data_IF_112557270198
#
_entry.id   IF_112557270198
#
_cell.length_a   1.000
_cell.length_b   1.000
_cell.length_c   1.000
_cell.angle_alpha   90.00
_cell.angle_beta   90.00
_cell.angle_gamma   90.00
#
_symmetry.space_group_name_H-M   'P 1'
#
loop_
_entity.id
_entity.type
_entity.pdbx_description
1 polymer ?
#
# COMPACT_ATOMS: atom_id res chain seq x y z
N UNK A 1 -65.34 -48.17 -14.42
CA UNK A 1 -65.40 -46.92 -13.87
C UNK A 1 -64.31 -45.87 -14.37
N UNK A 2 -64.62 -44.95 -14.53
CA UNK A 2 -63.73 -43.28 -14.84
C UNK A 2 -62.63 -43.47 -16.38
N UNK A 3 -63.02 -42.81 -17.36
CA UNK A 3 -63.20 -41.64 -17.73
C UNK A 3 -61.62 -41.35 -17.93
N UNK A 4 -61.40 -41.08 -19.45
CA UNK A 4 -61.14 -39.80 -20.44
C UNK A 4 -59.55 -38.79 -19.95
N UNK A 5 -59.03 -38.94 -20.71
CA UNK A 5 -58.44 -37.74 -21.11
C UNK A 5 -57.28 -38.08 -22.85
N UNK A 6 -57.72 -37.52 -24.02
CA UNK A 6 -57.66 -36.52 -24.41
C UNK A 6 -56.48 -36.28 -24.96
N UNK A 7 -55.94 -36.14 -26.63
CA UNK A 7 -54.74 -35.49 -27.27
C UNK A 7 -54.68 -34.04 -26.82
N UNK A 8 -53.55 -33.68 -26.67
CA UNK A 8 -53.62 -31.74 -26.75
C UNK A 8 -51.45 -31.77 -26.83
N UNK A 9 -51.93 -31.18 -27.99
CA UNK A 9 -50.45 -31.09 -28.68
C UNK A 9 -50.55 -29.30 -27.86
N UNK A 10 -49.56 -28.51 -27.04
CA UNK A 10 -49.11 -27.23 -27.03
C UNK A 10 -48.43 -26.77 -25.70
N UNK A 11 -47.58 -26.33 -25.72
CA UNK A 11 -46.07 -25.26 -25.40
C UNK A 11 -45.00 -26.39 -25.00
N UNK A 12 -43.73 -26.44 -25.70
CA UNK A 12 -43.37 -24.78 -26.08
C UNK A 12 -43.07 -23.88 -24.35
N UNK A 13 -42.29 -24.59 -23.34
CA UNK A 13 -42.05 -24.14 -22.36
C UNK A 13 -40.79 -25.39 -21.33
N UNK A 14 -39.82 -25.55 -20.91
CA UNK A 14 -38.98 -24.45 -20.54
C UNK A 14 -37.59 -25.70 -20.86
N UNK A 15 -37.11 -24.78 -21.85
CA UNK A 15 -35.16 -25.01 -22.47
C UNK A 15 -34.74 -24.32 -21.05
N UNK A 16 -34.92 -24.84 -19.73
CA UNK A 16 -33.97 -24.19 -18.62
C UNK A 16 -32.70 -25.22 -18.39
N UNK A 17 -32.11 -24.70 -19.31
CA UNK A 17 -30.58 -25.04 -19.91
C UNK A 17 -30.10 -23.90 -18.20
N UNK A 18 -29.90 -24.51 -17.38
CA UNK A 18 -28.79 -24.08 -16.43
C UNK A 18 -28.14 -23.34 -16.78
N UNK A 19 -27.85 -22.66 -17.55
CA UNK A 19 -26.75 -21.60 -17.65
C UNK A 19 -26.62 -21.00 -16.21
N UNK A 20 -25.63 -21.94 -15.66
CA UNK A 20 -24.96 -21.64 -14.71
C UNK A 20 -23.88 -20.91 -15.70
N UNK A 21 -23.92 -19.53 -15.96
CA UNK A 21 -23.00 -18.21 -15.62
C UNK A 21 -22.56 -18.84 -14.21
N UNK A 22 -21.39 -19.51 -14.63
CA UNK A 22 -19.88 -18.86 -14.09
C UNK A 22 -20.16 -17.56 -13.98
N UNK A 23 -20.30 -16.11 -13.46
CA UNK A 23 -20.12 -15.35 -13.53
C UNK A 23 -18.80 -15.51 -13.37
N UNK A 24 -18.05 -15.08 -14.48
CA UNK A 24 -16.21 -14.71 -14.44
C UNK A 24 -16.62 -14.26 -12.88
N UNK A 25 -15.66 -14.61 -11.85
CA UNK A 25 -15.48 -13.54 -10.63
C UNK A 25 -14.58 -13.07 -11.26
N UNK A 26 -15.59 -11.79 -11.09
CA UNK A 26 -15.10 -10.45 -12.13
C UNK A 26 -13.56 -10.08 -11.36
N UNK A 27 -12.51 -10.48 -12.07
CA UNK A 27 -11.15 -9.91 -11.58
C UNK A 27 -11.14 -9.28 -10.68
N UNK A 28 -10.62 -9.50 -9.12
CA UNK A 28 -10.31 -8.53 -8.17
C UNK A 28 -9.46 -8.18 -8.26
N UNK A 29 -9.22 -6.59 -8.29
CA UNK A 29 -8.23 -5.72 -8.52
C UNK A 29 -7.89 -4.83 -6.47
N UNK A 30 -6.54 -4.27 -6.52
CA UNK A 30 -6.72 -3.59 -5.19
C UNK A 30 -7.12 -2.59 -5.34
N UNK A 31 -8.07 -2.55 -5.50
CA UNK A 31 -9.26 -1.07 -5.71
C UNK A 31 -10.61 -0.73 -5.22
N UNK A 32 -10.71 -0.03 -4.53
CA UNK A 32 -12.14 -0.45 -3.92
C UNK A 32 -13.22 1.55 -4.12
N UNK A 33 -14.33 1.27 -4.25
CA UNK A 33 -15.41 1.95 -4.95
C UNK A 33 -15.86 2.61 -3.69
N UNK A 34 -15.68 3.78 -3.19
CA UNK A 34 -16.78 4.41 -2.12
C UNK A 34 -18.08 5.24 -2.42
N UNK A 35 -18.99 4.96 -2.79
CA UNK A 35 -20.07 5.53 -3.27
C UNK A 35 -21.07 6.09 -2.11
N UNK A 36 -21.35 7.78 -2.64
CA UNK A 36 -22.58 8.28 -1.61
C UNK A 36 -23.96 8.43 -2.85
N UNK A 37 -23.45 7.76 -3.78
CA UNK A 37 -24.49 8.18 -5.10
C UNK A 37 -24.66 9.41 -5.60
N UNK A 38 -23.91 10.70 -5.08
CA UNK A 38 -23.44 11.60 -5.78
C UNK A 38 -22.22 12.16 -5.96
N UNK A 39 -21.53 11.27 -5.51
CA UNK A 39 -20.19 11.12 -5.90
C UNK A 39 -19.48 9.91 -6.13
N UNK A 40 -18.10 9.49 -5.91
CA UNK A 40 -17.21 8.16 -6.07
C UNK A 40 -15.91 8.77 -5.54
N UNK A 41 -15.38 8.11 -4.98
CA UNK A 41 -13.86 7.78 -4.88
C UNK A 41 -13.59 6.62 -4.69
N UNK A 42 -12.06 6.64 -5.49
CA UNK A 42 -11.86 5.26 -6.12
C UNK A 42 -10.32 5.19 -5.24
N UNK A 43 -10.68 4.08 -4.19
CA UNK A 43 -9.12 3.89 -3.50
C UNK A 43 -8.37 2.98 -4.24
N UNK A 44 -6.93 3.40 -4.72
CA UNK A 44 -6.23 2.69 -4.92
C UNK A 44 -5.25 2.19 -4.28
N UNK A 45 -5.11 0.82 -4.19
CA UNK A 45 -3.50 0.33 -3.67
C UNK A 45 -2.91 0.67 -4.46
N UNK A 46 -1.34 1.17 -3.30
CA UNK A 46 -0.71 1.28 -4.12
C UNK A 46 0.92 -0.33 -3.91
N UNK A 47 1.76 -0.51 -4.46
CA UNK A 47 2.71 -0.36 -4.67
C UNK A 47 4.02 0.20 -4.71
N UNK A 48 4.94 0.60 -3.86
CA UNK A 48 5.79 1.81 -4.20
C UNK A 48 6.91 1.41 -4.79
N UNK A 49 7.52 0.11 -4.84
CA UNK A 49 8.24 -0.38 -5.40
C UNK A 49 7.86 -1.86 -6.32
N UNK A 50 7.45 -1.30 -7.99
CA UNK A 50 7.53 -2.46 -8.79
C UNK A 50 8.28 -2.50 -9.89
N UNK A 51 8.23 -3.46 -10.80
CA UNK A 51 9.33 -3.77 -12.20
C UNK A 51 8.99 -4.04 -12.85
N UNK A 52 9.42 -3.54 -14.06
CA UNK A 52 8.36 -3.65 -15.29
C UNK A 52 7.86 -4.65 -15.88
N UNK A 53 7.62 -5.85 -15.38
CA UNK A 53 7.02 -6.88 -15.75
C UNK A 53 5.67 -6.57 -14.87
N UNK A 54 5.48 -5.63 -13.85
CA UNK A 54 3.75 -5.35 -13.13
C UNK A 54 3.32 -4.67 -13.89
N UNK A 55 3.78 -4.68 -15.16
CA UNK A 55 3.39 -3.47 -16.54
C UNK A 55 2.79 -4.57 -17.55
N UNK A 56 1.51 -4.41 -18.11
CA UNK A 56 1.12 -2.64 -18.54
C UNK A 56 -0.20 -3.44 -17.23
N UNK A 57 -0.52 -2.25 -16.95
CA UNK A 57 -1.45 -2.42 -15.54
C UNK A 57 -3.29 -3.09 -16.39
N UNK A 58 -3.90 -3.55 -15.16
CA UNK A 58 -5.73 -3.93 -15.86
C UNK A 58 -6.00 -2.70 -16.40
N UNK A 59 -7.06 -2.75 -17.26
CA UNK A 59 -7.50 -1.62 -17.89
C UNK A 59 -8.27 -1.08 -17.04
N UNK A 60 -8.93 -1.59 -16.00
CA UNK A 60 -9.31 -0.66 -14.88
C UNK A 60 -8.75 0.64 -14.40
N UNK A 61 -7.44 0.40 -13.65
CA UNK A 61 -6.91 1.38 -13.56
C UNK A 61 -6.92 2.62 -14.49
N UNK A 62 -7.29 2.56 -15.98
CA UNK A 62 -7.20 3.21 -17.03
C UNK A 62 -7.89 4.18 -17.22
N UNK A 63 -9.27 3.41 -16.99
CA UNK A 63 -10.55 4.23 -16.47
C UNK A 63 -10.47 4.49 -15.52
N UNK A 64 -10.46 4.43 -14.33
CA UNK A 64 -10.39 5.11 -13.18
C UNK A 64 -9.86 6.25 -13.15
N UNK A 65 -8.76 6.16 -14.00
CA UNK A 65 -7.88 7.51 -13.64
C UNK A 65 -8.56 8.12 -14.51
N UNK A 66 -9.03 7.96 -16.14
CA UNK A 66 -9.74 9.41 -16.97
C UNK A 66 -10.79 9.56 -16.02
N UNK A 67 -11.49 8.76 -15.74
CA UNK A 67 -12.90 8.97 -15.15
C UNK A 67 -12.29 10.11 -13.77
N UNK A 68 -11.89 10.16 -13.47
CA UNK A 68 -11.22 11.06 -11.84
C UNK A 68 -10.69 12.52 -12.24
N UNK A 69 -11.19 13.31 -11.44
CA UNK A 69 -10.67 14.91 -11.83
C UNK A 69 -9.73 15.18 -10.86
N UNK A 70 -9.53 14.49 -9.84
CA UNK A 70 -8.81 15.04 -8.90
C UNK A 70 -7.84 13.78 -8.38
N UNK A 71 -6.67 13.33 -8.21
CA UNK A 71 -6.24 12.44 -7.75
C UNK A 71 -5.02 12.96 -6.69
N UNK A 72 -5.18 12.40 -5.35
CA UNK A 72 -4.86 12.20 -4.54
C UNK A 72 -3.73 11.00 -4.27
N UNK A 73 -2.37 11.80 -3.16
CA UNK A 73 -1.40 10.39 -2.77
C UNK A 73 -1.20 10.97 -1.35
N UNK A 74 -0.28 9.99 -0.64
CA UNK A 74 -0.12 9.61 0.49
C UNK A 74 -0.23 11.70 0.97
N UNK A 75 0.97 12.09 0.26
CA UNK A 75 1.95 13.59 0.57
C UNK A 75 1.87 13.95 -0.68
N UNK A 76 2.31 15.36 -0.70
CA UNK A 76 3.13 15.77 -2.22
C UNK A 76 4.30 14.92 -2.30
N UNK A 77 4.18 13.98 -3.30
CA UNK A 77 5.41 13.71 -3.51
C UNK A 77 6.53 14.50 -4.80
N UNK A 78 6.18 15.89 -4.97
CA UNK A 78 7.21 16.66 -5.38
C UNK A 78 7.77 17.57 -4.29
N UNK A 79 6.76 18.16 -3.59
CA UNK A 79 7.69 18.39 -2.42
C UNK A 79 8.64 17.66 -1.31
N UNK A 80 8.41 16.09 -1.31
CA UNK A 80 8.99 15.52 -0.96
C UNK A 80 10.49 14.94 -1.18
N UNK A 81 10.72 15.06 -2.50
CA UNK A 81 11.97 15.16 -3.35
C UNK A 81 12.37 16.58 -3.28
N UNK A 82 12.17 17.29 -2.91
CA UNK A 82 12.71 18.61 -2.79
C UNK A 82 14.05 18.82 -1.92
N UNK A 83 14.96 19.46 -2.60
CA UNK A 83 16.39 19.27 -1.50
C UNK A 83 16.09 19.71 0.04
N UNK A 84 15.03 20.89 0.21
CA UNK A 84 15.25 21.46 1.30
C UNK A 84 14.19 20.26 2.67
N UNK A 85 13.55 19.82 1.76
CA UNK A 85 12.79 18.35 2.62
C UNK A 85 14.20 17.39 2.76
N UNK A 86 14.77 17.14 1.73
CA UNK A 86 15.51 15.59 1.73
C UNK A 86 16.50 15.65 2.92
N UNK A 87 17.52 17.69 2.96
CA UNK A 87 18.20 17.86 4.24
C UNK A 87 17.66 17.90 5.72
N UNK A 88 16.49 17.91 5.47
CA UNK A 88 15.09 17.45 6.78
C UNK A 88 15.56 16.38 7.36
N UNK A 89 14.79 15.26 6.51
CA UNK A 89 15.29 14.37 6.48
C UNK A 89 16.53 13.62 6.80
N UNK A 90 17.28 13.53 5.99
CA UNK A 90 18.68 13.37 6.13
C UNK A 90 19.41 14.01 7.36
N UNK A 91 19.31 15.19 8.46
CA UNK A 91 19.37 15.64 9.32
C UNK A 91 18.81 14.54 10.53
N UNK A 92 17.31 14.29 10.34
CA UNK A 92 16.87 13.73 11.45
C UNK A 92 17.21 12.15 11.15
N UNK A 93 17.61 11.39 10.70
CA UNK A 93 18.01 10.49 9.85
C UNK A 93 19.34 10.23 10.50
N UNK A 94 20.09 11.31 10.80
CA UNK A 94 21.96 11.06 11.23
C UNK A 94 21.86 11.14 12.31
N UNK A 95 22.80 10.52 13.33
CA UNK A 95 23.38 10.36 14.24
C UNK A 95 23.61 11.61 14.90
N UNK A 96 23.42 12.78 16.07
CA UNK A 96 24.49 13.29 17.31
C UNK A 96 25.55 13.31 17.20
N UNK A 97 26.77 13.74 17.07
CA UNK A 97 28.04 13.69 17.41
C UNK A 97 28.38 13.07 18.86
N UNK A 98 28.79 11.62 18.70
CA UNK A 98 28.81 10.75 20.03
C UNK A 98 28.09 10.01 20.18
N UNK A 99 26.92 9.86 19.29
CA UNK A 99 26.20 8.25 19.15
C UNK A 99 26.73 7.90 17.78
N UNK A 100 26.23 6.56 17.58
CA UNK A 100 26.24 5.45 16.71
C UNK A 100 25.59 4.50 16.95
N UNK A 101 25.75 3.63 15.44
CA UNK A 101 24.85 2.24 15.64
C UNK A 101 25.47 1.09 16.75
N UNK A 102 26.68 1.64 17.27
CA UNK A 102 27.53 0.87 18.18
C UNK A 102 26.80 1.00 19.47
N UNK A 103 26.30 2.37 20.17
CA UNK A 103 26.77 3.06 21.15
C UNK A 103 24.48 2.85 21.71
N UNK A 104 23.87 2.67 20.40
CA UNK A 104 22.40 3.08 20.56
C UNK A 104 21.65 1.14 20.33
N UNK A 105 22.65 0.10 19.74
CA UNK A 105 22.12 -1.13 19.36
C UNK A 105 22.53 -1.91 20.29
N UNK A 106 22.27 -3.34 21.04
CA UNK A 106 22.47 -4.05 22.19
C UNK A 106 23.95 -4.67 21.34
N UNK A 107 25.12 -5.37 22.04
CA UNK A 107 25.92 -5.81 20.83
C UNK A 107 25.59 -7.26 20.64
N UNK A 108 24.61 -7.97 20.73
CA UNK A 108 23.97 -8.57 19.83
C UNK A 108 23.01 -8.34 18.37
N UNK A 109 22.34 -7.33 18.83
CA UNK A 109 22.20 -6.95 17.38
C UNK A 109 22.99 -6.06 16.50
N UNK A 110 24.06 -5.63 16.80
CA UNK A 110 24.98 -4.91 16.27
C UNK A 110 25.75 -5.63 15.72
N UNK A 111 26.24 -6.97 16.41
CA UNK A 111 26.36 -8.41 15.53
C UNK A 111 26.34 -8.99 14.51
N UNK A 112 24.76 -9.27 14.90
CA UNK A 112 23.77 -9.40 13.70
C UNK A 112 23.69 -8.57 12.30
N UNK A 113 23.41 -7.61 12.91
CA UNK A 113 23.40 -6.23 11.93
C UNK A 113 24.68 -6.22 10.86
N UNK A 114 26.22 -6.27 11.23
CA UNK A 114 27.49 -6.26 10.65
C UNK A 114 27.76 -7.13 10.28
N UNK A 115 27.16 -8.37 10.43
CA UNK A 115 27.50 -9.64 9.52
C UNK A 115 26.57 -9.80 8.76
N UNK A 116 24.95 -9.45 8.64
CA UNK A 116 24.31 -8.95 7.39
C UNK A 116 25.19 -8.10 6.58
N UNK A 117 25.33 -7.27 6.49
CA UNK A 117 25.94 -6.28 6.00
C UNK A 117 27.37 -6.94 5.03
N UNK A 118 28.52 -7.15 5.67
CA UNK A 118 29.59 -7.55 5.17
C UNK A 118 29.43 -8.95 4.59
N UNK A 119 28.46 -9.55 4.73
CA UNK A 119 27.72 -10.78 3.67
C UNK A 119 27.37 -10.15 2.51
N UNK A 120 26.65 -8.67 2.40
CA UNK A 120 26.33 -8.38 1.15
C UNK A 120 27.36 -7.16 0.64
N UNK A 121 28.40 -7.49 1.19
CA UNK A 121 29.58 -6.71 0.46
C UNK A 121 29.18 -4.67 0.69
N UNK A 122 29.04 -5.09 2.30
CA UNK A 122 28.80 -3.42 2.36
C UNK A 122 29.29 -3.26 3.90
N UNK A 123 30.03 -2.15 3.95
CA UNK A 123 30.81 -1.59 5.27
C UNK A 123 29.78 -1.07 6.28
N UNK A 124 29.74 -1.00 7.59
CA UNK A 124 28.69 -0.52 8.64
C UNK A 124 29.04 0.43 8.67
N UNK A 125 30.61 0.82 8.42
CA UNK A 125 31.20 2.73 8.61
C UNK A 125 30.73 3.28 7.44
N UNK A 126 30.37 2.77 6.19
CA UNK A 126 29.47 3.49 5.05
C UNK A 126 27.90 3.91 5.38
N UNK A 127 27.56 3.30 6.12
CA UNK A 127 26.41 3.62 6.74
C UNK A 127 25.82 3.75 8.27
N UNK A 128 26.89 3.65 8.64
CA UNK A 128 26.60 3.71 10.37
C UNK A 128 26.73 5.20 10.86
N UNK A 129 26.73 6.21 10.15
CA UNK A 129 25.85 7.66 9.92
C UNK A 129 24.31 7.36 10.31
N UNK A 130 23.90 6.38 9.87
CA UNK A 130 22.57 6.58 9.49
C UNK A 130 22.10 6.01 11.12
N UNK A 131 20.49 6.25 11.83
CA UNK A 131 19.88 5.80 12.91
C UNK A 131 19.36 4.63 12.48
N UNK A 132 18.52 3.67 13.20
CA UNK A 132 18.70 2.43 13.05
C UNK A 132 17.16 2.41 11.80
N UNK A 133 16.62 3.30 12.20
CA UNK A 133 15.24 3.22 10.90
C UNK A 133 15.49 3.61 9.92
N UNK A 134 15.87 4.43 10.15
CA UNK A 134 16.41 4.89 8.39
C UNK A 134 17.60 3.62 7.91
N UNK A 135 18.34 3.13 8.52
CA UNK A 135 19.36 2.17 8.11
C UNK A 135 18.18 0.74 7.59
N UNK A 136 17.05 0.32 8.53
CA UNK A 136 15.85 -0.76 7.99
C UNK A 136 15.17 -0.19 7.05
N UNK A 137 14.50 0.53 6.83
CA UNK A 137 14.44 1.35 5.48
C UNK A 137 15.45 1.16 3.91
N UNK A 138 16.28 1.87 4.33
CA UNK A 138 17.72 2.00 3.36
C UNK A 138 18.17 0.33 2.90
N UNK A 139 18.49 -0.79 3.80
CA UNK A 139 18.32 -2.28 3.63
C UNK A 139 17.06 -3.06 2.33
N UNK A 140 16.00 -2.44 3.48
CA UNK A 140 15.17 -2.92 2.71
C UNK A 140 15.09 -2.66 1.20
N UNK A 141 14.96 -0.80 0.48
CA UNK A 141 14.91 -0.85 -0.40
C UNK A 141 16.05 -1.40 -1.41
N UNK A 142 17.72 -1.59 -0.69
CA UNK A 142 18.86 -2.05 -1.39
C UNK A 142 18.36 -3.72 -1.90
N UNK A 143 17.70 -4.31 -1.35
CA UNK A 143 17.64 -5.52 -1.16
C UNK A 143 16.50 -5.89 -2.36
N UNK A 144 15.17 -5.09 -2.36
CA UNK A 144 13.85 -4.86 -3.53
C UNK A 144 15.05 -4.52 -5.07
N UNK A 145 15.34 -3.24 -4.99
CA UNK A 145 16.44 -2.87 -5.67
C UNK A 145 17.12 -4.63 -6.30
N UNK A 146 17.97 -4.90 -5.57
CA UNK A 146 18.90 -6.52 -6.48
C UNK A 146 17.30 -7.11 -7.01
N UNK A 147 16.62 -7.22 -6.51
CA UNK A 147 15.29 -8.16 -7.18
C UNK A 147 15.20 -7.61 -8.32
N UNK A 148 14.92 -6.31 -9.11
CA UNK A 148 14.68 -5.62 -9.87
C UNK A 148 13.20 -4.73 -9.84
N UNK A 149 12.71 -4.83 -8.40
CA UNK A 149 12.02 -3.87 -7.96
C UNK A 149 12.58 -2.29 -7.95
N UNK A 150 11.48 -1.38 -7.65
CA UNK A 150 12.12 -0.07 -7.96
C UNK A 150 11.19 0.85 -7.94
N UNK A 151 11.11 2.54 -7.08
CA UNK A 151 10.55 3.55 -7.01
C UNK A 151 10.40 4.27 -8.43
N UNK A 152 10.81 4.23 -9.45
CA UNK A 152 10.87 4.66 -10.85
C UNK A 152 9.52 3.51 -11.95
N UNK A 153 9.05 2.33 -11.26
CA UNK A 153 7.90 1.21 -11.57
C UNK A 153 6.93 1.56 -10.65
N UNK A 154 7.29 2.19 -9.86
CA UNK A 154 5.83 2.12 -8.67
C UNK A 154 4.87 3.12 -9.09
N UNK A 155 3.14 2.29 -8.18
CA UNK A 155 2.05 2.92 -8.82
C UNK A 155 2.01 4.44 -8.70
N UNK A 156 2.40 4.91 -7.15
CA UNK A 156 2.42 6.79 -7.24
C UNK A 156 3.02 7.45 -7.70
N UNK A 157 4.13 6.60 -8.50
CA UNK A 157 5.31 7.63 -9.51
C UNK A 157 4.49 7.46 -11.19
N UNK A 158 3.85 6.08 -11.46
CA UNK A 158 3.10 6.19 -12.75
C UNK A 158 2.11 7.11 -12.83
N UNK A 159 1.32 6.75 -11.75
CA UNK A 159 -0.21 7.67 -11.33
C UNK A 159 0.17 9.37 -11.31
N UNK A 160 1.34 9.98 -10.36
CA UNK A 160 1.58 11.31 -10.18
C UNK A 160 2.32 12.05 -11.82
N UNK A 161 3.12 10.80 -12.39
CA UNK A 161 3.75 11.18 -13.73
C UNK A 161 2.69 11.73 -14.51
N UNK A 162 1.26 10.45 -14.81
CA UNK A 162 0.64 10.89 -15.73
C UNK A 162 -0.28 12.06 -15.10
N UNK A 163 -0.55 12.52 -13.88
CA UNK A 163 -1.74 13.64 -13.55
C UNK A 163 -1.25 14.50 -13.79
N UNK A 164 0.31 14.58 -13.64
CA UNK A 164 1.17 16.06 -14.23
C UNK A 164 0.72 16.04 -15.64
N UNK A 165 1.00 15.47 -16.50
CA UNK A 165 0.76 14.96 -18.23
C UNK A 165 -0.29 15.51 -18.55
N UNK A 166 -1.50 14.83 -17.47
CA UNK A 166 -2.98 15.64 -18.19
C UNK A 166 -3.49 16.55 -17.11
N UNK A 167 -2.88 17.84 -16.40
CA UNK A 167 -3.16 18.96 -16.10
C UNK A 167 -4.35 18.11 -14.99
N UNK A 168 -4.23 16.65 -14.31
CA UNK A 168 -5.18 16.61 -13.31
C UNK A 168 -5.02 17.39 -12.14
N UNK A 169 -5.90 17.42 -10.91
CA UNK A 169 -5.62 18.25 -9.82
C UNK A 169 -5.27 17.09 -9.04
N UNK A 170 -4.24 17.35 -8.31
CA UNK A 170 -2.99 16.48 -7.63
C UNK A 170 -3.70 17.53 -6.53
N UNK A 171 -3.71 16.30 -5.62
CA UNK A 171 -4.36 16.47 -4.05
C UNK A 171 -3.19 15.46 -2.94
N UNK A 172 -3.85 15.46 -1.28
CA UNK A 172 -2.79 14.55 -0.73
C UNK A 172 -3.68 14.55 0.24
N UNK A 173 -3.01 13.45 1.10
CA UNK A 173 -3.98 12.97 2.16
C UNK A 173 -3.38 13.10 3.30
N UNK A 174 -2.12 13.50 3.64
CA UNK A 174 -1.31 14.23 5.09
C UNK A 174 -0.64 14.99 4.65
N UNK A 175 -0.13 16.17 5.08
CA UNK A 175 1.32 17.09 5.11
C UNK A 175 2.24 16.38 4.64
N UNK A 176 3.47 17.19 4.01
CA UNK A 176 5.01 16.30 4.10
C UNK A 176 5.82 16.64 5.44
N UNK A 177 5.12 17.75 6.40
CA UNK A 177 5.14 17.61 7.64
C UNK A 177 4.78 16.29 8.80
N UNK A 178 3.41 15.68 8.53
CA UNK A 178 3.22 14.55 9.10
C UNK A 178 3.07 13.40 8.64
N UNK A 179 3.83 13.64 7.22
CA UNK A 179 4.58 12.38 6.57
C UNK A 179 6.02 12.23 7.11
N UNK A 180 6.77 12.90 7.12
CA UNK A 180 8.53 12.77 7.69
C UNK A 180 8.26 12.85 9.33
N UNK A 181 7.00 13.21 9.71
CA UNK A 181 6.85 13.10 11.09
C UNK A 181 6.68 11.69 11.69
N UNK A 182 5.94 11.10 10.63
CA UNK A 182 5.36 9.00 11.45
C UNK A 182 6.66 8.31 10.72
N UNK A 183 7.77 9.11 9.65
CA UNK A 183 8.63 8.12 9.35
C UNK A 183 9.94 8.71 10.60
N UNK A 184 10.29 9.68 11.06
CA UNK A 184 10.50 9.98 12.17
C UNK A 184 10.70 9.66 13.37
N UNK A 185 8.81 9.33 14.04
CA UNK A 185 8.77 8.48 14.87
C UNK A 185 9.10 6.94 14.78
N UNK A 186 9.84 6.56 14.15
CA UNK A 186 10.29 5.23 13.89
C UNK A 186 11.56 5.05 15.18
N UNK A 187 11.89 6.06 14.97
CA UNK A 187 12.86 6.82 16.15
C UNK A 187 12.47 6.50 17.14
N UNK A 188 11.34 6.54 17.75
CA UNK A 188 11.11 6.05 19.03
C UNK A 188 10.63 4.87 19.50
N UNK A 189 10.39 3.92 18.24
CA UNK A 189 10.81 2.62 18.59
C UNK A 189 11.72 1.74 19.31
N UNK A 190 11.87 0.33 19.93
CA UNK A 190 12.91 0.06 20.37
C UNK A 190 13.75 -0.43 18.84
N UNK A 191 14.90 -0.01 19.02
CA UNK A 191 15.65 0.08 17.72
C UNK A 191 16.61 -1.13 17.54
N UNK A 192 16.65 -1.98 18.68
CA UNK A 192 16.99 -3.64 18.34
C UNK A 192 15.39 -4.46 18.04
N UNK A 193 14.53 -4.14 18.20
CA UNK A 193 13.67 -5.01 17.67
C UNK A 193 13.34 -4.49 16.29
N UNK A 194 13.22 -3.51 15.96
CA UNK A 194 13.09 -2.84 14.58
C UNK A 194 14.46 -3.50 13.71
N UNK A 195 15.53 -3.49 14.28
CA UNK A 195 16.54 -4.44 13.40
C UNK A 195 16.61 -5.78 13.06
N UNK A 196 16.01 -6.07 14.24
CA UNK A 196 16.39 -7.41 13.97
C UNK A 196 15.39 -8.65 13.68
N UNK A 197 13.92 -7.39 13.44
CA UNK A 197 12.70 -7.78 12.67
C UNK A 197 13.17 -7.19 11.44
N UNK A 198 13.44 -6.37 11.07
CA UNK A 198 14.10 -6.24 9.51
C UNK A 198 15.14 -7.27 8.72
N UNK A 199 16.37 -7.72 9.62
CA UNK A 199 16.95 -9.08 9.43
C UNK A 199 16.46 -9.99 8.99
N UNK A 200 15.21 -10.32 9.87
CA UNK A 200 14.46 -11.58 9.82
C UNK A 200 13.63 -11.29 8.32
N UNK A 201 13.02 -10.22 7.90
CA UNK A 201 12.14 -10.09 6.75
C UNK A 201 13.02 -10.10 5.48
N UNK A 202 14.38 -9.59 5.69
CA UNK A 202 15.19 -9.44 4.98
C UNK A 202 15.65 -10.82 4.59
N UNK A 203 15.99 -11.62 5.02
CA UNK A 203 16.12 -13.12 4.69
C UNK A 203 14.96 -13.80 3.87
N UNK A 204 13.69 -13.64 4.01
CA UNK A 204 12.16 -13.88 3.58
C UNK A 204 11.96 -13.33 1.89
N UNK A 205 12.74 -11.76 1.99
CA UNK A 205 12.29 -10.55 1.28
C UNK A 205 11.87 -11.13 -0.58
N UNK A 206 12.52 -11.76 -0.96
CA UNK A 206 12.55 -12.64 -2.44
C UNK A 206 10.98 -12.96 -2.67
N UNK A 207 10.37 -14.09 -1.85
CA UNK A 207 9.63 -14.86 -1.93
C UNK A 207 8.58 -13.89 -1.26
N UNK A 208 8.71 -13.31 0.17
CA UNK A 208 7.50 -12.56 0.49
C UNK A 208 7.09 -10.88 -0.36
N UNK A 209 7.53 -10.35 -0.93
CA UNK A 209 7.91 -9.43 -2.06
C UNK A 209 7.10 -9.80 -3.25
N UNK A 210 6.99 -11.12 -4.16
CA UNK A 210 6.89 -11.66 -4.82
C UNK A 210 5.42 -11.83 -4.69
N UNK A 211 5.37 -12.54 -3.75
CA UNK A 211 3.87 -12.81 -3.05
C UNK A 211 3.40 -11.34 -3.18
N UNK A 212 3.35 -10.91 -2.21
CA UNK A 212 2.46 -9.15 -2.09
C UNK A 212 2.64 -8.98 -3.31
N UNK A 213 3.13 -8.71 -4.42
CA UNK A 213 2.62 -8.26 -5.85
C UNK A 213 2.12 -8.98 -6.57
N UNK A 214 2.11 -10.08 -6.11
CA UNK A 214 0.43 -11.12 -7.12
C UNK A 214 -0.22 -11.13 -6.59
N UNK A 215 -0.27 -10.78 -4.69
CA UNK A 215 -1.86 -10.86 -4.19
C UNK A 215 -2.19 -9.59 -4.30
N UNK A 216 -1.37 -8.56 -4.42
CA UNK A 216 -1.76 -7.12 -5.17
C UNK A 216 -2.28 -7.30 -6.40
N UNK A 217 -2.46 -7.75 -7.37
CA UNK A 217 -2.09 -7.82 -8.70
C UNK A 217 -3.65 -8.69 -9.28
N UNK A 218 -3.64 -9.70 -8.10
CA UNK A 218 -4.77 -10.27 -7.94
C UNK A 218 -6.12 -9.57 -7.22
N UNK A 219 -5.86 -8.64 -6.52
CA UNK A 219 -6.98 -7.94 -5.53
C UNK A 219 -6.85 -9.13 -4.52
N UNK A 220 -5.87 -9.93 -3.83
CA UNK A 220 -6.30 -10.80 -3.24
C UNK A 220 -6.18 -9.90 -1.72
N UNK A 221 -7.05 -9.20 -1.14
CA UNK A 221 -7.17 -8.33 0.65
C UNK A 221 -6.73 -8.79 1.34
N UNK A 222 -7.25 -10.29 1.49
CA UNK A 222 -6.94 -11.25 2.68
C UNK A 222 -4.99 -11.48 2.85
N UNK A 223 -4.89 -12.08 1.50
CA UNK A 223 -3.56 -12.20 1.53
C UNK A 223 -2.45 -11.27 1.79
N UNK A 224 -3.15 -9.96 1.37
CA UNK A 224 -2.02 -8.84 0.82
C UNK A 224 -2.52 -8.03 2.81
N UNK A 225 -3.05 -8.48 3.34
CA UNK A 225 -3.46 -7.89 4.57
C UNK A 225 -2.39 -8.66 5.78
N UNK A 226 -2.66 -10.57 5.40
CA UNK A 226 -1.66 -11.22 5.93
C UNK A 226 -0.11 -10.93 6.01
N UNK A 227 -0.02 -10.83 4.70
CA UNK A 227 1.57 -10.54 4.05
C UNK A 227 2.37 -9.09 4.39
N UNK A 228 1.89 -8.14 4.02
CA UNK A 228 1.54 -6.81 4.78
C UNK A 228 1.33 -6.25 6.16
N UNK A 229 0.39 -6.50 6.69
CA UNK A 229 0.00 -6.11 8.07
C UNK A 229 0.28 -7.02 9.22
N UNK A 230 0.18 -8.56 8.54
CA UNK A 230 0.42 -9.90 9.45
C UNK A 230 1.58 -9.54 10.08
N UNK A 231 3.30 -9.04 9.77
CA UNK A 231 4.11 -8.77 10.31
C UNK A 231 4.00 -7.74 11.71
N UNK A 232 3.18 -6.68 11.76
CA UNK A 232 3.31 -5.49 12.01
C UNK A 232 2.08 -5.54 13.31
N UNK A 233 1.54 -7.15 13.42
CA UNK A 233 0.23 -7.24 14.41
C UNK A 233 0.99 -7.54 15.83
N UNK A 234 2.54 -8.15 15.45
CA UNK A 234 3.57 -8.34 16.63
C UNK A 234 3.89 -6.94 17.54
N UNK A 235 3.90 -6.30 16.44
CA UNK A 235 4.43 -4.82 17.44
C UNK A 235 3.31 -3.86 16.84
N UNK A 236 2.73 -3.66 17.92
CA UNK A 236 1.12 -2.69 17.40
C UNK A 236 1.32 -0.99 17.62
N UNK A 237 2.75 -0.78 18.16
CA UNK A 237 3.29 0.51 18.43
C UNK A 237 4.08 0.93 16.52
N UNK A 238 4.08 0.19 16.07
CA UNK A 238 4.91 -0.09 14.77
C UNK A 238 3.10 0.40 13.72
N UNK A 239 2.13 -0.46 14.20
CA UNK A 239 0.89 -0.48 13.29
C UNK A 239 0.21 0.58 13.87
N UNK A 240 0.56 0.97 14.53
CA UNK A 240 -0.24 2.45 15.49
C UNK A 240 0.08 3.49 14.89
N UNK A 241 1.23 3.60 14.90
CA UNK A 241 2.21 4.66 13.71
C UNK A 241 2.28 4.40 12.48
N UNK A 242 2.49 3.54 12.10
CA UNK A 242 2.19 3.38 9.80
C UNK A 242 1.05 3.57 9.64
N UNK A 243 0.10 3.04 10.48
CA UNK A 243 -1.10 2.85 9.37
C UNK A 243 -2.28 3.25 10.42
N UNK A 244 -2.42 3.03 11.50
CA UNK A 244 -3.76 3.18 11.84
C UNK A 244 -4.17 4.38 12.58
N UNK A 245 -2.95 5.33 12.77
CA UNK A 245 -3.31 6.70 13.09
C UNK A 245 -3.81 7.31 11.32
N UNK A 246 -3.14 7.10 10.86
CA UNK A 246 -3.47 7.82 9.40
C UNK A 246 -4.49 7.21 8.74
N UNK A 247 -4.97 6.12 9.11
CA UNK A 247 -5.87 5.72 8.33
C UNK A 247 -7.40 6.27 9.01
N UNK A 248 -7.03 6.49 10.36
CA UNK A 248 -7.99 6.94 10.76
C UNK A 248 -8.37 8.41 10.29
N UNK A 249 -6.84 9.26 10.08
CA UNK A 249 -6.94 10.90 9.64
C UNK A 249 -7.69 10.62 8.19
N UNK A 250 -7.21 9.98 7.43
CA UNK A 250 -7.31 9.65 6.03
C UNK A 250 -8.73 9.68 5.69
N UNK A 251 -9.55 8.52 6.80
CA UNK A 251 -10.80 8.34 6.02
C UNK A 251 -11.45 9.86 6.00
N UNK A 252 -11.91 10.46 7.05
CA UNK A 252 -12.19 12.04 6.85
C UNK A 252 -11.76 12.78 6.16
N UNK A 253 -10.59 12.06 5.40
CA UNK A 253 -10.36 13.01 4.15
C UNK A 253 -10.88 12.53 2.96
N UNK A 254 -11.42 11.52 3.15
CA UNK A 254 -11.73 10.63 1.83
C UNK A 254 -13.25 10.89 1.98
N UNK A 255 -14.13 11.34 3.11
CA UNK A 255 -15.21 11.99 3.19
C UNK A 255 -15.61 13.26 2.64
N UNK A 256 -14.26 13.88 2.79
CA UNK A 256 -14.06 15.39 2.22
C UNK A 256 -14.17 15.41 1.20
N UNK A 257 -13.41 14.59 0.11
CA UNK A 257 -13.52 14.06 -1.19
C UNK A 257 -14.63 13.58 -1.38
N UNK A 258 -15.91 12.47 -1.34
CA UNK A 258 -16.96 12.78 -1.22
C UNK A 258 -17.76 13.98 -1.39
N UNK A 259 -17.65 14.51 -0.84
CA UNK A 259 -18.51 16.27 -1.00
C UNK A 259 -17.89 17.31 -1.81
N UNK A 260 -17.24 16.68 -2.55
CA UNK A 260 -16.72 17.44 -3.67
C UNK A 260 -17.81 17.31 -4.69
N UNK A 261 -18.50 16.46 -4.59
CA UNK A 261 -19.28 16.34 -5.78
C UNK A 261 -18.83 15.85 -7.20
N UNK A 262 -17.43 15.18 -7.61
CA UNK A 262 -16.73 15.10 -8.32
C UNK A 262 -15.63 13.79 -7.82
N UNK A 263 -15.72 13.39 -8.94
CA UNK A 263 -14.95 12.00 -9.06
C UNK A 263 -13.43 12.18 -8.89
N UNK A 264 -12.72 11.57 -7.44
CA UNK A 264 -11.89 11.71 -7.44
C UNK A 264 -10.93 10.09 -6.77
N UNK A 265 -9.74 9.76 -7.44
CA UNK A 265 -8.54 8.33 -7.42
C UNK A 265 -7.66 8.84 -6.30
N UNK A 266 -7.59 7.84 -5.12
CA UNK A 266 -6.84 7.83 -3.93
C UNK A 266 -5.73 7.32 -4.18
N UNK A 267 -4.87 7.39 -4.18
CA UNK A 267 -3.65 6.33 -4.42
C UNK A 267 -2.75 6.30 -3.49
N UNK A 268 -2.59 4.87 -2.02
CA UNK A 268 -2.24 4.92 -1.33
C UNK A 268 -1.49 3.10 -1.09
N UNK A 269 -0.66 3.18 -0.17
CA UNK A 269 0.63 1.83 0.28
C UNK A 269 -1.19 1.39 0.39
N UNK A 270 -1.11 -0.11 -0.17
CA UNK A 270 -2.03 -1.06 -0.15
C UNK A 270 -2.27 -1.86 1.39
N UNK A 271 -1.26 -1.47 1.93
CA UNK A 271 -0.99 -1.86 3.50
C UNK A 271 -2.48 -0.66 4.47
N UNK A 272 -2.61 0.42 3.61
CA UNK A 272 -3.85 1.35 4.28
C UNK A 272 -5.28 0.81 3.97
N UNK A 273 -5.20 -0.31 2.64
CA UNK A 273 -6.92 -0.54 2.70
C UNK A 273 -6.97 -2.16 2.84
N UNK A 274 -6.03 -2.72 3.35
CA UNK A 274 -6.17 -4.00 3.65
C UNK A 274 -6.36 -4.42 5.35
N UNK A 275 -7.25 -5.69 5.55
CA UNK A 275 -7.50 -5.62 6.97
C UNK A 275 -8.08 -5.05 7.97
N UNK A 276 -8.24 -4.93 9.32
CA UNK A 276 -8.61 -4.71 10.24
C UNK A 276 -8.24 -3.50 10.39
N UNK A 277 -8.79 -2.15 10.90
CA UNK A 277 -7.94 -1.13 10.96
C UNK A 277 -8.20 0.11 9.93
N UNK A 278 -8.44 -0.50 8.29
CA UNK A 278 -7.96 -0.33 6.81
C UNK A 278 -9.38 1.28 6.97
N UNK A 279 -8.63 2.15 5.91
CA UNK A 279 -9.43 2.81 5.01
C UNK A 279 -10.33 2.37 4.90
N UNK A 280 -10.43 1.17 4.55
CA UNK A 280 -11.68 0.85 3.16
C UNK A 280 -12.76 -0.26 4.71
N UNK A 281 -12.55 -0.29 5.92
CA UNK A 281 -13.03 -0.85 6.78
C UNK A 281 -13.82 0.29 7.68
N UNK A 282 -12.85 1.07 8.07
CA UNK A 282 -13.13 2.82 8.87
C UNK A 282 -14.49 3.64 7.95
N UNK A 283 -14.22 3.03 6.80
CA UNK A 283 -15.96 3.71 6.24
C UNK A 283 -16.82 3.47 5.73
N UNK A 284 -16.65 1.57 6.12
CA UNK A 284 -17.73 0.71 6.10
C UNK A 284 -18.58 0.90 7.19
N UNK A 285 -17.64 1.51 8.32
CA UNK A 285 -18.11 1.11 9.72
C UNK A 285 -18.94 2.17 9.81
N UNK A 286 -18.74 3.71 9.07
CA UNK A 286 -19.34 4.99 9.04
C UNK A 286 -20.37 4.65 8.13
N UNK A 287 -21.18 3.74 7.22
CA UNK A 287 -22.44 2.93 6.31
C UNK A 287 -21.68 3.78 5.34
N UNK A 288 -20.60 4.36 4.45
CA UNK A 288 -20.67 4.37 3.67
C UNK A 288 -20.57 2.76 2.49
N UNK A 289 -21.05 2.95 1.20
CA UNK A 289 -21.24 1.73 0.60
C UNK A 289 -19.49 2.02 -0.06
N UNK A 290 -18.99 1.16 0.45
CA UNK A 290 -17.94 0.60 -0.57
C UNK A 290 -17.47 -1.05 -0.96
N UNK A 291 -16.98 -1.00 -2.19
CA UNK A 291 -17.24 -2.54 -2.95
C UNK A 291 -15.57 -2.41 -3.56
N UNK A 292 -14.88 -3.62 -3.00
CA UNK A 292 -13.66 -3.76 -4.33
C UNK A 292 -13.89 -4.14 -6.09
N UNK A 293 -13.66 -3.80 -6.38
CA UNK A 293 -13.87 -3.96 -8.19
C UNK A 293 -12.78 -4.63 -8.52
#
# INVERSE_FOLDING_TARGET
>A
MFKTAIRGFFALLILLLCLQSKALAADKHSIWKVDNGASTVYLVGSIHLLNQQSYPLPQIYDRIFSESQNIAFETDLEQIQSPAVQQRLLLAASFKPGNSLKTVLATETYGKLKRYLDGQGLSIENLGGLKPWMLCLTLSVIEMQKLGFSPQFGLDKHFMERAKRQGKIILQMESVDDHLGTLIGLDALDQNVLVEQTLRDLQKVSTLFNDMVTAWRLGDAEKLDRLINGSMRAEPELKELLLDRRNRKWSVKVESLLKMKQTAMVVVGAAHLAGAGSVVELLQQKGYRVSQL
#
